data_IF_536796586493
#
_entry.id   IF_536796586493
#
_cell.length_a   1.000
_cell.length_b   1.000
_cell.length_c   1.000
_cell.angle_alpha   90.00
_cell.angle_beta   90.00
_cell.angle_gamma   90.00
#
_symmetry.space_group_name_H-M   'P 1'
#
loop_
_entity.id
_entity.type
_entity.pdbx_description
1 polymer ?
#
# COMPACT_ATOMS: atom_id res chain seq x y z
N UNK A 1 2.87 -38.42 14.91
CA UNK A 1 3.65 -37.46 14.27
C UNK A 1 3.42 -36.32 15.25
N UNK A 2 4.45 -35.70 16.13
CA UNK A 2 4.26 -34.70 17.30
C UNK A 2 4.19 -33.41 16.30
N UNK A 3 2.98 -32.39 15.74
CA UNK A 3 3.33 -31.22 15.64
C UNK A 3 4.06 -30.41 16.74
N UNK A 4 4.91 -30.28 16.90
CA UNK A 4 6.14 -29.40 17.69
C UNK A 4 5.69 -27.44 16.84
N UNK A 5 4.63 -27.31 17.79
CA UNK A 5 3.84 -25.82 17.39
C UNK A 5 5.70 -24.94 17.97
N UNK A 6 5.46 -24.20 16.22
CA UNK A 6 6.37 -23.32 16.13
C UNK A 6 5.73 -22.29 16.90
N UNK A 7 6.06 -21.81 17.98
CA UNK A 7 6.07 -20.56 18.90
C UNK A 7 6.90 -20.05 18.76
N UNK A 8 6.54 -18.67 17.62
CA UNK A 8 8.04 -18.07 17.81
C UNK A 8 7.61 -16.66 18.52
N UNK A 9 8.36 -17.15 19.86
CA UNK A 9 9.10 -16.04 20.77
C UNK A 9 9.05 -14.46 20.20
N UNK A 10 8.74 -13.52 20.82
CA UNK A 10 9.29 -12.10 19.99
C UNK A 10 10.89 -12.10 20.48
N UNK A 11 11.55 -11.69 19.56
CA UNK A 11 13.27 -11.46 19.81
C UNK A 11 13.56 -10.26 19.96
N UNK A 12 13.91 -9.70 21.20
CA UNK A 12 13.93 -8.80 21.46
C UNK A 12 15.40 -8.34 20.80
N UNK A 13 15.23 -7.58 19.63
CA UNK A 13 16.73 -7.13 18.56
C UNK A 13 17.27 -5.80 19.05
N UNK A 14 18.87 -5.54 18.90
CA UNK A 14 19.03 -4.39 19.15
C UNK A 14 18.63 -3.07 18.10
N UNK A 15 18.77 -2.04 18.36
CA UNK A 15 18.51 -1.05 17.17
C UNK A 15 19.41 -1.42 16.15
N UNK A 16 20.31 -1.96 16.30
CA UNK A 16 21.17 -2.11 14.99
C UNK A 16 20.77 -3.32 14.23
N UNK A 17 20.67 -4.16 15.10
CA UNK A 17 20.25 -5.27 14.50
C UNK A 17 18.66 -5.29 13.50
N UNK A 18 17.70 -4.68 14.65
CA UNK A 18 16.29 -4.19 13.95
C UNK A 18 16.27 -3.48 12.37
N UNK A 19 17.47 -2.41 12.48
CA UNK A 19 17.58 -1.75 11.35
C UNK A 19 17.82 -2.42 10.46
N UNK A 20 19.69 -2.98 10.50
CA UNK A 20 19.63 -4.22 9.14
C UNK A 20 18.62 -4.79 8.90
N UNK A 21 18.09 -5.90 9.76
CA UNK A 21 16.19 -6.85 9.45
C UNK A 21 15.42 -5.86 8.50
N UNK A 22 15.47 -4.53 8.66
CA UNK A 22 14.28 -3.73 8.33
C UNK A 22 15.05 -3.15 6.50
N UNK A 23 16.37 -3.21 6.63
CA UNK A 23 17.04 -2.61 5.18
C UNK A 23 16.43 -4.14 4.48
N UNK A 24 17.57 -5.40 5.00
CA UNK A 24 16.91 -6.84 4.27
C UNK A 24 15.70 -7.11 3.80
N UNK A 25 14.44 -6.92 4.65
CA UNK A 25 13.56 -6.71 4.33
C UNK A 25 12.88 -5.91 2.98
N UNK A 26 13.33 -4.38 2.98
CA UNK A 26 12.95 -3.45 1.83
C UNK A 26 13.80 -4.45 0.86
N UNK A 27 14.99 -4.75 0.60
CA UNK A 27 15.92 -4.96 -0.21
C UNK A 27 15.17 -6.39 -0.71
N UNK A 28 14.44 -7.52 -0.26
CA UNK A 28 13.77 -8.33 -0.73
C UNK A 28 12.61 -8.15 -1.28
N UNK A 29 12.07 -6.93 -0.62
CA UNK A 29 10.64 -6.44 -1.42
C UNK A 29 10.68 -5.78 -2.97
N UNK A 30 12.22 -5.45 -2.60
CA UNK A 30 12.42 -4.61 -4.25
C UNK A 30 13.19 -5.92 -5.13
N UNK A 31 13.60 -6.68 -4.94
CA UNK A 31 13.95 -8.01 -5.64
C UNK A 31 12.45 -8.08 -6.49
N UNK A 32 11.77 -8.59 -5.25
CA UNK A 32 10.07 -8.90 -5.68
C UNK A 32 9.44 -8.19 -6.54
N UNK A 33 9.33 -7.05 -6.27
CA UNK A 33 8.79 -5.93 -7.67
C UNK A 33 9.41 -6.28 -8.43
N UNK A 34 11.12 -5.45 -8.60
CA UNK A 34 11.45 -6.19 -10.13
C UNK A 34 10.86 -7.50 -10.83
N UNK A 35 10.85 -8.47 -10.44
CA UNK A 35 10.52 -9.87 -10.44
C UNK A 35 8.93 -9.76 -11.29
N UNK A 36 8.18 -8.95 -10.30
CA UNK A 36 6.47 -9.06 -10.92
C UNK A 36 6.36 -7.96 -11.65
N UNK A 37 7.46 -6.86 -11.97
CA UNK A 37 7.41 -6.16 -13.11
C UNK A 37 7.70 -7.00 -14.19
N UNK A 38 8.72 -7.53 -13.90
CA UNK A 38 9.23 -8.00 -15.44
C UNK A 38 8.46 -9.49 -15.89
N UNK A 39 7.70 -10.06 -15.44
CA UNK A 39 6.78 -11.21 -15.67
C UNK A 39 5.20 -11.08 -15.62
N UNK A 40 5.12 -9.65 -15.49
CA UNK A 40 3.53 -9.30 -15.41
C UNK A 40 3.39 -8.27 -17.27
N UNK A 41 2.05 -8.36 -17.38
CA UNK A 41 1.41 -7.74 -18.65
C UNK A 41 1.24 -6.20 -18.01
N UNK A 42 1.49 -4.88 -18.45
CA UNK A 42 1.68 -3.75 -18.26
C UNK A 42 0.34 -3.48 -17.93
N UNK A 43 -0.76 -3.52 -18.10
CA UNK A 43 -2.58 -3.94 -18.05
C UNK A 43 -2.68 -4.43 -16.85
N UNK A 44 -2.00 -5.64 -16.55
CA UNK A 44 -2.31 -6.23 -15.23
C UNK A 44 -2.00 -5.29 -14.14
N UNK A 45 -0.64 -4.43 -14.30
CA UNK A 45 -0.02 -3.89 -13.31
C UNK A 45 -1.05 -2.80 -13.08
N UNK A 46 -1.64 -2.04 -13.70
CA UNK A 46 -2.35 -1.20 -13.64
C UNK A 46 -3.76 -1.16 -12.65
N UNK A 47 -4.03 -0.84 -11.56
CA UNK A 47 -5.43 -0.67 -10.71
C UNK A 47 -6.72 0.50 -11.88
N UNK A 48 -7.39 -0.10 -12.70
CA UNK A 48 -8.28 0.50 -13.20
C UNK A 48 -9.49 0.38 -12.17
N UNK A 49 -10.16 1.34 -11.82
CA UNK A 49 -11.32 1.52 -10.86
C UNK A 49 -12.39 0.82 -12.17
N UNK A 50 -13.07 0.26 -11.69
CA UNK A 50 -14.46 -0.23 -12.52
C UNK A 50 -15.11 0.38 -12.95
N UNK A 51 -15.19 1.50 -14.28
CA UNK A 51 -15.87 2.53 -14.95
C UNK A 51 -17.41 2.29 -14.67
N UNK A 52 -17.83 0.84 -14.28
CA UNK A 52 -19.51 0.97 -14.52
C UNK A 52 -19.75 0.69 -13.13
N UNK A 53 -18.91 0.57 -11.84
CA UNK A 53 -19.55 0.87 -10.70
C UNK A 53 -19.16 1.68 -9.54
N UNK A 54 -18.32 2.76 -10.24
CA UNK A 54 -17.79 4.23 -9.68
C UNK A 54 -18.80 4.98 -10.16
N UNK A 55 -19.35 5.72 -8.87
CA UNK A 55 -20.75 6.69 -9.32
C UNK A 55 -20.33 7.50 -10.24
N UNK A 56 -21.30 8.17 -10.64
CA UNK A 56 -21.22 9.58 -11.70
C UNK A 56 -20.11 10.39 -11.14
N UNK A 57 -19.05 10.89 -11.16
CA UNK A 57 -17.79 11.53 -11.31
C UNK A 57 -18.66 13.04 -11.43
N UNK A 58 -19.17 13.23 -10.03
CA UNK A 58 -18.98 15.15 -10.03
C UNK A 58 -17.64 15.76 -9.59
N UNK A 59 -17.56 16.94 -9.53
CA UNK A 59 -16.35 17.72 -9.41
C UNK A 59 -15.48 17.77 -8.19
N UNK A 60 -16.04 16.60 -7.17
CA UNK A 60 -15.45 16.41 -6.20
C UNK A 60 -15.55 14.85 -5.64
N UNK A 61 -15.29 13.74 -6.65
CA UNK A 61 -14.92 12.68 -6.71
C UNK A 61 -15.09 11.69 -5.31
N UNK A 62 -15.78 11.78 -4.60
CA UNK A 62 -16.26 10.64 -3.80
C UNK A 62 -17.35 9.80 -4.19
N UNK A 63 -17.44 9.08 -4.40
CA UNK A 63 -18.69 7.81 -4.59
C UNK A 63 -18.25 6.89 -3.21
N UNK A 64 -19.29 6.50 -2.68
CA UNK A 64 -19.05 5.50 -1.68
C UNK A 64 -19.16 4.08 -2.16
N UNK A 65 -18.58 2.87 -2.52
CA UNK A 65 -18.54 2.15 -3.07
C UNK A 65 -18.98 1.09 -1.76
N UNK A 66 -19.91 -0.18 -2.04
CA UNK A 66 -20.16 -1.16 -1.13
C UNK A 66 -19.36 -2.68 -1.90
N UNK A 67 -18.51 -3.00 -1.16
CA UNK A 67 -17.90 -3.92 -1.85
C UNK A 67 -16.95 -3.98 -2.98
N UNK A 68 -15.97 -3.12 -2.61
CA UNK A 68 -14.78 -2.91 -3.81
C UNK A 68 -13.80 -3.77 -4.12
N UNK A 69 -14.68 -5.49 -4.46
CA UNK A 69 -13.43 -6.54 -4.36
C UNK A 69 -14.05 -7.35 -5.71
N UNK A 70 -13.20 -7.01 -7.10
CA UNK A 70 -13.57 -7.85 -8.58
C UNK A 70 -12.86 -9.30 -8.26
N UNK A 71 -14.02 -9.99 -8.12
CA UNK A 71 -13.24 -11.60 -8.12
C UNK A 71 -12.34 -12.19 -8.70
N UNK A 72 -12.13 -12.11 -10.44
CA UNK A 72 -11.58 -12.58 -10.78
C UNK A 72 -9.86 -11.62 -10.84
N UNK A 73 -10.02 -10.55 -10.11
CA UNK A 73 -8.42 -9.87 -10.00
C UNK A 73 -8.03 -9.60 -8.38
N UNK A 74 -7.64 -11.11 -7.33
CA UNK A 74 -7.36 -10.79 -6.23
C UNK A 74 -6.06 -10.51 -6.20
N UNK A 75 -6.13 -8.97 -6.47
CA UNK A 75 -4.88 -8.09 -6.17
C UNK A 75 -3.33 -8.65 -6.52
N UNK A 76 -2.60 -8.42 -7.87
CA UNK A 76 -1.27 -8.89 -7.90
C UNK A 76 -0.06 -8.04 -7.00
N UNK A 77 1.03 -8.79 -6.53
CA UNK A 77 1.79 -8.83 -5.98
C UNK A 77 2.40 -7.24 -6.13
N UNK A 78 2.28 -7.01 -7.42
CA UNK A 78 2.88 -5.44 -8.02
C UNK A 78 2.36 -4.55 -6.94
N UNK A 79 1.46 -4.34 -6.95
CA UNK A 79 0.30 -3.61 -6.79
C UNK A 79 0.60 -3.13 -5.29
N UNK A 80 0.23 -4.04 -4.48
CA UNK A 80 0.85 -3.76 -2.54
C UNK A 80 2.53 -3.81 -2.78
N UNK A 81 3.65 -3.86 -3.55
CA UNK A 81 4.91 -3.13 -3.84
C UNK A 81 5.06 -2.12 -4.47
N UNK A 82 4.71 -1.47 -5.11
CA UNK A 82 4.75 -0.70 -5.93
C UNK A 82 4.42 0.61 -4.34
N UNK A 83 2.75 0.12 -3.89
CA UNK A 83 2.31 1.13 -3.09
C UNK A 83 3.30 1.28 -1.71
N UNK A 84 3.97 0.39 -1.56
CA UNK A 84 4.96 -0.03 -0.36
C UNK A 84 5.89 1.15 -0.28
N UNK A 85 6.59 1.34 -1.34
CA UNK A 85 8.00 1.69 -2.12
C UNK A 85 7.56 3.52 -2.22
N UNK A 86 6.00 3.47 -2.59
CA UNK A 86 5.91 4.91 -2.98
C UNK A 86 5.75 5.44 -1.33
N UNK A 87 5.01 4.82 -0.50
CA UNK A 87 4.77 5.40 0.74
C UNK A 87 5.76 5.28 1.91
N UNK A 88 6.74 4.60 1.61
CA UNK A 88 8.38 4.54 2.00
C UNK A 88 8.69 5.90 1.75
N UNK A 89 8.76 6.18 0.59
CA UNK A 89 9.46 7.65 -0.15
C UNK A 89 9.11 8.70 0.52
N UNK A 90 7.44 8.75 0.36
CA UNK A 90 6.85 9.92 1.14
C UNK A 90 7.78 9.72 2.60
N UNK A 91 7.70 8.61 3.43
CA UNK A 91 8.22 9.12 4.69
C UNK A 91 9.38 8.76 5.15
N UNK A 92 10.05 8.63 3.73
CA UNK A 92 11.54 8.95 4.13
C UNK A 92 12.09 10.73 3.67
N UNK A 93 10.92 11.48 2.72
CA UNK A 93 10.79 12.88 2.77
C UNK A 93 11.02 13.41 3.43
N UNK A 94 9.21 13.18 4.16
CA UNK A 94 8.91 14.23 5.30
C UNK A 94 9.34 14.11 7.08
N UNK A 95 9.77 12.95 7.25
CA UNK A 95 9.77 12.00 8.56
C UNK A 95 8.69 11.38 8.65
N UNK A 96 8.50 10.20 9.55
CA UNK A 96 7.88 9.57 9.87
C UNK A 96 6.87 9.62 10.66
N UNK A 97 6.79 10.91 11.77
CA UNK A 97 6.10 11.47 12.60
C UNK A 97 5.07 12.70 12.02
N UNK A 98 5.69 13.19 10.93
CA UNK A 98 5.14 13.81 9.69
C UNK A 98 4.37 13.49 8.73
N UNK A 99 4.57 12.33 8.45
CA UNK A 99 3.72 11.04 7.58
C UNK A 99 2.57 10.74 8.49
N UNK A 100 2.78 10.02 9.62
CA UNK A 100 1.49 9.27 10.28
C UNK A 100 0.73 10.48 10.93
N UNK A 101 1.03 11.65 10.53
CA UNK A 101 0.20 13.30 11.02
C UNK A 101 -0.93 13.74 10.12
N UNK A 102 0.17 13.41 8.80
CA UNK A 102 -0.73 13.53 7.68
C UNK A 102 -1.55 12.26 7.71
N UNK A 103 -1.50 11.24 7.64
CA UNK A 103 -2.23 9.55 7.27
C UNK A 103 -3.89 9.92 8.18
N UNK A 104 -3.10 10.24 9.59
CA UNK A 104 -3.96 10.26 10.84
C UNK A 104 -5.63 11.66 10.15
N UNK A 105 -5.20 12.77 9.24
CA UNK A 105 -5.79 13.73 9.29
C UNK A 105 -6.95 13.02 7.80
N UNK A 106 -5.84 12.47 6.94
CA UNK A 106 -6.17 11.85 5.58
C UNK A 106 -7.91 10.94 5.71
N UNK A 107 -6.91 10.12 6.39
CA UNK A 107 -7.96 8.89 7.25
C UNK A 107 -9.29 9.72 8.01
N UNK A 108 -9.41 10.52 8.51
CA UNK A 108 -10.29 11.65 9.29
C UNK A 108 -11.33 12.05 8.05
N UNK A 109 -10.86 12.63 7.33
CA UNK A 109 -11.17 13.37 6.20
C UNK A 109 -12.17 12.39 5.06
N UNK A 110 -11.40 10.96 5.17
CA UNK A 110 -12.07 10.33 3.94
C UNK A 110 -12.90 9.11 4.19
N UNK A 111 -12.40 8.66 5.49
CA UNK A 111 -12.70 7.64 5.88
C UNK A 111 -14.54 7.08 5.94
N UNK A 112 -14.74 5.65 4.97
CA UNK A 112 -15.50 5.19 4.41
C UNK A 112 -16.08 5.35 2.86
N UNK A 113 -14.91 6.25 2.29
CA UNK A 113 -15.19 6.98 0.95
C UNK A 113 -14.17 6.18 -0.14
N UNK A 114 -14.80 5.93 -1.06
CA UNK A 114 -13.55 5.13 -2.12
C UNK A 114 -13.00 6.69 -3.09
N UNK A 115 -11.89 6.87 -2.98
CA UNK A 115 -11.03 7.97 -3.22
C UNK A 115 -10.18 7.38 -4.06
N UNK A 116 -9.94 8.28 -5.09
CA UNK A 116 -9.02 8.53 -6.34
C UNK A 116 -7.30 8.69 -5.60
N UNK A 117 -7.05 7.62 -6.41
CA UNK A 117 -5.20 8.23 -6.20
C UNK A 117 -4.58 9.71 -6.39
N UNK A 118 -5.67 10.42 -7.37
CA UNK A 118 -5.24 11.76 -7.43
C UNK A 118 -5.17 12.70 -6.34
N UNK A 119 -6.33 12.37 -5.79
CA UNK A 119 -6.95 13.21 -4.31
C UNK A 119 -6.07 13.00 -2.98
N UNK A 120 -5.48 11.41 -3.12
CA UNK A 120 -4.50 11.66 -1.97
C UNK A 120 -2.96 11.95 -2.05
N UNK A 121 -2.79 11.71 -3.57
CA UNK A 121 -1.36 12.95 -3.80
C UNK A 121 -1.46 14.31 -4.16
N UNK A 122 -2.58 15.01 -4.48
CA UNK A 122 -2.88 16.23 -4.03
C UNK A 122 -3.06 16.41 -2.91
N UNK A 123 -3.77 15.77 -1.75
CA UNK A 123 -3.64 15.60 -0.32
C UNK A 123 -1.84 16.16 0.18
N UNK A 124 -1.39 14.91 -0.29
CA UNK A 124 0.03 15.01 0.37
C UNK A 124 1.10 15.98 0.39
N UNK A 125 0.43 16.92 -1.05
CA UNK A 125 1.15 18.28 -1.67
C UNK A 125 1.35 19.41 -0.87
N UNK A 126 0.41 19.62 0.31
CA UNK A 126 0.67 21.00 0.87
C UNK A 126 0.74 20.54 2.47
#
# INVERSE_FOLDING_TARGET
FNTEQYVCYPKQLSATEAKEQQELKTLLRWHRLMDEVQNSEGDLQVLRPNKEKTGKVNESGSSVVKHGLNAEKIFMQVHYLKGYFLLQTFTEKIGEAAYFAFLRKYVQAFHGQLILSQVYLCTFSW
#
